data_IF_712328282009
#
_entry.id   IF_712328282009
#
_cell.length_a   1.000
_cell.length_b   1.000
_cell.length_c   1.000
_cell.angle_alpha   90.00
_cell.angle_beta   90.00
_cell.angle_gamma   90.00
#
_symmetry.space_group_name_H-M   'P 1'
#
loop_
_entity.id
_entity.type
_entity.pdbx_description
1 polymer ?
#
# COMPACT_ATOMS: atom_id res chain seq x y z
N UNK A 1 48.66 -30.50 -0.08
CA UNK A 1 48.14 -29.28 1.12
C UNK A 1 46.35 -29.10 0.43
N UNK A 2 45.77 -29.78 -0.84
CA UNK A 2 44.55 -29.49 -1.39
C UNK A 2 43.41 -30.60 -0.67
N UNK A 3 43.56 -31.71 -0.60
CA UNK A 3 42.66 -32.46 -0.35
C UNK A 3 41.97 -32.90 1.23
N UNK A 4 42.66 -32.11 2.34
CA UNK A 4 42.38 -32.05 4.07
C UNK A 4 41.40 -30.72 3.40
N UNK A 5 41.68 -29.72 2.96
CA UNK A 5 41.02 -28.73 2.70
C UNK A 5 39.73 -28.93 2.17
N UNK A 6 38.80 -29.62 1.70
CA UNK A 6 38.50 -30.38 0.93
C UNK A 6 37.69 -31.31 1.41
N UNK A 7 37.65 -31.76 3.06
CA UNK A 7 37.51 -32.61 3.66
C UNK A 7 37.04 -32.09 4.79
N UNK A 8 37.22 -30.91 5.78
CA UNK A 8 37.47 -29.80 6.01
C UNK A 8 35.53 -29.18 6.07
N UNK A 9 35.71 -28.36 4.80
CA UNK A 9 34.97 -28.03 4.34
C UNK A 9 33.26 -28.66 3.94
N UNK A 10 33.60 -29.90 3.69
CA UNK A 10 32.54 -31.32 3.87
C UNK A 10 32.17 -31.31 4.86
N UNK A 11 32.40 -31.54 5.80
CA UNK A 11 32.42 -31.96 7.32
C UNK A 11 31.72 -30.65 7.81
N UNK A 12 32.24 -29.60 7.53
CA UNK A 12 31.14 -28.02 8.11
C UNK A 12 30.44 -27.92 7.63
N UNK A 13 29.96 -28.03 6.18
CA UNK A 13 29.04 -28.21 5.84
C UNK A 13 27.77 -29.29 6.34
N UNK A 14 28.20 -30.92 6.29
CA UNK A 14 27.46 -31.92 6.80
C UNK A 14 27.02 -31.40 8.30
N UNK A 15 27.81 -30.82 8.77
CA UNK A 15 27.28 -30.28 10.73
C UNK A 15 26.44 -29.38 10.30
N UNK A 16 26.48 -28.34 9.66
CA UNK A 16 25.47 -26.90 9.53
C UNK A 16 24.58 -27.64 8.83
N UNK A 17 24.31 -28.63 8.01
CA UNK A 17 22.79 -29.39 7.16
C UNK A 17 21.95 -29.79 8.49
N UNK A 18 23.03 -30.64 9.36
CA UNK A 18 22.74 -31.60 10.35
C UNK A 18 21.81 -30.54 11.64
N UNK A 19 22.72 -29.91 11.73
CA UNK A 19 22.16 -28.54 12.86
C UNK A 19 20.67 -27.60 12.17
N UNK A 20 20.97 -27.31 10.96
CA UNK A 20 19.23 -26.52 10.70
C UNK A 20 18.28 -27.72 10.55
N UNK A 21 18.31 -29.35 10.11
CA UNK A 21 17.50 -30.20 10.19
C UNK A 21 17.33 -30.52 11.79
N UNK A 22 18.13 -30.63 12.65
CA UNK A 22 17.69 -30.99 14.06
C UNK A 22 16.58 -29.71 14.67
N UNK A 23 17.58 -28.29 14.08
CA UNK A 23 16.81 -27.12 14.31
C UNK A 23 15.14 -27.16 13.71
N UNK A 24 14.78 -27.48 12.35
CA UNK A 24 13.91 -27.42 11.59
C UNK A 24 12.82 -28.62 12.38
N UNK A 25 13.33 -29.60 12.81
CA UNK A 25 12.24 -30.88 13.39
C UNK A 25 11.95 -30.27 14.58
N UNK A 26 13.05 -30.04 15.36
CA UNK A 26 12.39 -29.53 16.75
C UNK A 26 11.55 -28.15 16.94
N UNK A 27 11.36 -27.23 15.97
CA UNK A 27 10.34 -26.27 15.56
C UNK A 27 9.30 -27.03 14.84
N UNK A 28 9.17 -28.24 13.60
CA UNK A 28 8.15 -29.03 13.69
C UNK A 28 6.86 -29.56 14.53
N UNK A 29 7.99 -30.22 15.84
CA UNK A 29 7.43 -31.12 17.01
C UNK A 29 7.22 -29.97 17.98
N UNK A 30 7.42 -28.57 18.00
CA UNK A 30 7.27 -27.92 18.91
C UNK A 30 5.27 -27.16 18.30
N UNK A 31 5.66 -26.75 17.32
CA UNK A 31 4.27 -26.33 16.38
C UNK A 31 3.31 -27.54 16.54
N UNK A 32 3.32 -29.10 16.39
CA UNK A 32 2.73 -30.01 16.41
C UNK A 32 1.94 -30.28 17.68
N UNK A 33 3.14 -30.11 18.73
CA UNK A 33 2.46 -30.40 20.07
C UNK A 33 1.95 -29.32 21.17
N UNK A 34 2.35 -28.08 20.65
CA UNK A 34 1.32 -26.80 21.10
C UNK A 34 0.07 -26.60 20.22
N UNK A 35 0.04 -27.45 18.83
CA UNK A 35 -1.03 -27.65 18.02
C UNK A 35 -2.10 -28.08 18.79
N UNK A 36 -1.90 -29.97 19.31
CA UNK A 36 -2.50 -30.49 19.73
C UNK A 36 -2.97 -30.27 20.85
N UNK A 37 -1.87 -29.47 22.37
CA UNK A 37 -2.38 -29.24 23.44
C UNK A 37 -3.88 -27.82 23.37
N UNK A 38 -3.21 -27.03 22.22
CA UNK A 38 -4.51 -25.71 22.20
C UNK A 38 -5.85 -26.43 21.38
N UNK A 39 -5.62 -27.63 21.10
CA UNK A 39 -7.04 -28.11 20.37
C UNK A 39 -7.88 -28.88 21.42
N UNK A 40 -6.93 -29.61 22.28
CA UNK A 40 -7.49 -30.49 22.96
C UNK A 40 -8.37 -29.41 23.95
N UNK A 41 -7.34 -28.08 24.83
CA UNK A 41 -8.44 -27.30 25.35
C UNK A 41 -9.63 -26.17 24.82
N UNK A 42 -9.46 -26.01 23.35
CA UNK A 42 -10.68 -25.24 22.60
C UNK A 42 -11.51 -26.89 22.94
N UNK A 43 -11.35 -27.86 22.29
CA UNK A 43 -12.59 -28.99 22.54
C UNK A 43 -13.23 -28.85 24.11
N UNK A 44 -12.29 -28.83 25.44
CA UNK A 44 -12.86 -29.07 26.33
C UNK A 44 -13.70 -27.49 26.74
N UNK A 45 -13.02 -26.99 25.94
CA UNK A 45 -13.88 -25.81 25.99
C UNK A 45 -15.44 -25.22 25.71
N UNK A 46 -15.71 -26.25 24.81
CA UNK A 46 -16.81 -26.60 23.60
C UNK A 46 -16.67 -25.33 22.10
N UNK A 47 -15.42 -25.21 22.16
CA UNK A 47 -14.84 -24.38 21.07
C UNK A 47 -14.48 -25.61 19.79
N UNK A 48 -15.46 -24.99 18.78
CA UNK A 48 -15.08 -25.88 17.60
C UNK A 48 -13.98 -25.40 16.90
N UNK A 49 -12.83 -26.05 16.09
CA UNK A 49 -12.08 -25.96 15.81
C UNK A 49 -12.64 -26.22 14.37
N UNK A 50 -11.39 -25.20 13.24
CA UNK A 50 -11.48 -25.84 11.81
C UNK A 50 -12.15 -24.49 10.90
N UNK A 51 -12.22 -24.65 9.66
CA UNK A 51 -12.58 -23.70 8.74
C UNK A 51 -13.63 -24.05 8.09
N UNK A 52 -14.73 -24.69 8.75
CA UNK A 52 -16.16 -25.00 8.59
C UNK A 52 -16.82 -23.08 8.52
N UNK A 53 -16.40 -23.04 9.19
CA UNK A 53 -16.86 -21.21 9.51
C UNK A 53 -17.07 -20.14 8.42
N UNK A 54 -16.33 -20.35 7.83
CA UNK A 54 -16.16 -19.50 6.72
C UNK A 54 -17.23 -19.36 5.74
N UNK A 55 -17.82 -20.56 5.79
CA UNK A 55 -18.89 -21.01 4.59
C UNK A 55 -20.12 -20.56 5.53
N UNK A 56 -20.00 -20.37 6.72
CA UNK A 56 -21.46 -20.22 7.30
C UNK A 56 -21.66 -18.76 6.95
N UNK A 57 -23.15 -17.86 7.44
CA UNK A 57 -23.49 -17.09 7.23
C UNK A 57 -22.96 -15.43 7.85
N UNK A 58 -22.18 -14.83 8.04
CA UNK A 58 -21.02 -13.65 8.92
C UNK A 58 -22.08 -13.09 9.93
N UNK A 59 -23.85 -13.33 9.63
CA UNK A 59 -25.02 -11.89 10.41
C UNK A 59 -23.96 -10.23 10.99
N UNK A 60 -22.99 -9.69 10.55
CA UNK A 60 -22.57 -8.35 10.54
C UNK A 60 -22.60 -8.01 9.53
N UNK A 61 -22.74 -6.32 9.40
CA UNK A 61 -22.37 -5.83 8.27
C UNK A 61 -21.25 -4.86 8.44
N UNK A 62 -20.27 -4.34 7.63
CA UNK A 62 -19.20 -4.05 7.51
C UNK A 62 -19.91 -2.02 7.26
N UNK A 63 -18.87 -1.22 7.61
CA UNK A 63 -19.35 0.04 7.77
C UNK A 63 -19.27 0.65 6.38
N UNK A 64 -18.22 0.19 5.64
CA UNK A 64 -17.92 0.67 4.62
C UNK A 64 -17.39 -0.84 3.80
N UNK A 65 -17.26 -1.10 2.60
CA UNK A 65 -17.24 -2.25 1.33
C UNK A 65 -17.04 -1.55 0.19
N UNK A 66 -15.87 -1.84 -0.52
CA UNK A 66 -15.27 -1.85 -1.38
C UNK A 66 -16.25 -2.60 -2.63
N UNK A 67 -16.51 -3.66 -2.25
CA UNK A 67 -17.25 -4.88 -2.71
C UNK A 67 -18.41 -5.02 -2.14
N UNK A 68 -19.82 -5.58 -2.46
CA UNK A 68 -20.95 -4.76 -2.20
C UNK A 68 -21.63 -6.59 -1.63
N UNK A 69 -21.06 -6.03 0.06
CA UNK A 69 -21.21 -6.91 1.18
C UNK A 69 -22.23 -6.62 2.29
N UNK A 70 -22.76 -7.90 2.84
CA UNK A 70 -24.01 -7.74 3.74
C UNK A 70 -24.29 -9.11 4.51
N UNK A 71 -24.74 -8.74 5.52
CA UNK A 71 -24.41 -10.18 6.50
C UNK A 71 -25.06 -11.03 6.43
N UNK A 72 -26.09 -11.50 5.15
CA UNK A 72 -26.04 -12.14 4.62
C UNK A 72 -24.77 -13.26 3.82
N UNK A 73 -24.12 -12.80 3.96
CA UNK A 73 -23.02 -13.98 2.94
C UNK A 73 -22.49 -14.31 4.33
N UNK A 74 -21.01 -14.92 3.44
CA UNK A 74 -20.66 -15.86 4.69
C UNK A 74 -19.47 -15.31 4.93
N UNK A 75 -18.64 -15.44 6.03
CA UNK A 75 -17.57 -15.30 7.04
C UNK A 75 -16.06 -14.85 6.12
N UNK A 76 -15.90 -16.22 5.01
CA UNK A 76 -14.83 -15.87 4.07
C UNK A 76 -15.30 -14.49 3.02
N UNK A 77 -16.52 -14.62 2.57
CA UNK A 77 -16.72 -13.29 1.91
C UNK A 77 -16.85 -11.46 2.23
N UNK A 78 -16.87 -11.62 3.89
CA UNK A 78 -16.67 -10.73 4.60
C UNK A 78 -15.09 -10.23 4.90
N UNK A 79 -14.12 -11.75 5.41
CA UNK A 79 -12.62 -11.49 4.95
C UNK A 79 -12.15 -11.00 3.69
N UNK A 80 -12.48 -11.63 2.45
CA UNK A 80 -12.58 -10.71 1.15
C UNK A 80 -12.95 -9.45 1.35
N UNK A 81 -14.01 -9.28 1.54
CA UNK A 81 -14.46 -7.76 1.92
C UNK A 81 -13.43 -6.69 2.54
N UNK A 82 -13.35 -7.15 3.74
CA UNK A 82 -12.29 -6.62 4.13
C UNK A 82 -10.61 -6.81 3.75
N UNK A 83 -10.25 -7.21 3.03
CA UNK A 83 -9.35 -7.61 2.13
C UNK A 83 -8.97 -6.41 1.11
N UNK A 84 -10.43 -6.05 0.57
CA UNK A 84 -10.54 -5.29 -0.69
C UNK A 84 -10.68 -3.76 0.16
N UNK A 85 -11.22 -3.65 0.78
CA UNK A 85 -10.67 -2.47 1.74
C UNK A 85 -9.22 -2.22 2.04
N UNK A 86 -8.76 -3.12 2.82
CA UNK A 86 -6.82 -2.90 2.84
C UNK A 86 -6.31 -2.25 1.57
N UNK A 87 -6.58 -3.25 0.65
CA UNK A 87 -5.69 -3.10 -0.36
C UNK A 87 -6.47 -1.61 -1.32
N UNK A 88 -7.45 -0.89 -1.03
CA UNK A 88 -8.29 0.39 -0.90
C UNK A 88 -7.21 1.24 -0.31
N UNK A 89 -7.25 1.35 0.78
CA UNK A 89 -6.29 2.18 1.62
C UNK A 89 -4.59 2.21 1.05
N UNK A 90 -4.35 1.13 1.42
CA UNK A 90 -3.12 1.01 1.10
C UNK A 90 -2.53 1.63 -0.33
N UNK A 91 -3.30 1.01 -1.62
CA UNK A 91 -3.09 1.49 -2.63
C UNK A 91 -3.18 3.27 -2.82
N UNK A 92 -4.36 3.99 -2.42
CA UNK A 92 -4.10 5.40 -2.19
C UNK A 92 -3.12 5.75 -1.62
N UNK A 93 -3.01 5.63 -0.40
CA UNK A 93 -1.83 5.64 0.33
C UNK A 93 0.02 5.46 -0.14
N UNK A 94 0.20 4.50 -1.00
CA UNK A 94 1.43 4.45 -1.71
C UNK A 94 1.41 5.45 -2.42
N UNK A 95 0.54 5.63 -3.17
CA UNK A 95 0.72 6.78 -4.24
C UNK A 95 0.98 8.05 -3.56
N UNK A 96 0.62 8.45 -2.64
CA UNK A 96 0.26 9.84 -1.63
C UNK A 96 1.73 9.91 -0.94
N UNK A 97 2.03 8.84 -0.75
CA UNK A 97 3.46 8.64 0.02
C UNK A 97 4.86 8.74 -0.79
N UNK A 98 4.74 8.21 -2.17
CA UNK A 98 5.72 8.36 -2.88
C UNK A 98 5.94 9.97 -3.29
N UNK A 99 4.74 10.31 -3.75
CA UNK A 99 4.35 11.97 -3.88
C UNK A 99 5.02 12.72 -2.59
N UNK A 100 4.44 12.76 -1.27
CA UNK A 100 5.00 13.03 -0.07
C UNK A 100 6.54 13.20 -0.26
N UNK A 101 6.91 11.88 -0.45
CA UNK A 101 7.94 11.31 0.02
C UNK A 101 8.86 11.87 -0.97
N UNK A 102 9.06 12.19 -2.26
CA UNK A 102 10.06 13.01 -3.10
C UNK A 102 9.90 14.27 -3.27
N UNK A 103 8.49 14.76 -2.83
CA UNK A 103 8.40 16.47 -2.65
C UNK A 103 9.23 16.72 -1.27
N UNK A 104 8.97 16.40 0.26
CA UNK A 104 10.02 16.41 1.29
C UNK A 104 11.42 16.19 1.17
N UNK A 105 11.91 15.01 0.20
CA UNK A 105 13.20 14.85 -0.07
C UNK A 105 14.04 16.10 -0.68
N UNK A 106 13.30 16.47 -1.76
CA UNK A 106 13.48 17.77 -2.85
C UNK A 106 13.78 18.68 -1.94
N UNK A 107 12.49 18.86 -0.45
CA UNK A 107 12.50 20.13 -0.22
C UNK A 107 13.93 20.40 0.75
N UNK A 108 14.34 18.74 1.42
CA UNK A 108 15.65 19.18 2.38
C UNK A 108 16.85 18.87 1.61
N UNK A 109 16.99 18.56 0.37
CA UNK A 109 17.84 18.90 -0.87
C UNK A 109 18.15 19.68 -1.37
N UNK A 110 17.24 20.67 -1.23
CA UNK A 110 16.74 22.59 -1.42
C UNK A 110 18.38 22.76 -0.98
N UNK A 111 18.75 24.05 -1.82
CA UNK A 111 19.78 25.09 -1.12
C UNK A 111 18.62 26.25 -0.53
N UNK A 112 17.15 26.72 -0.59
CA UNK A 112 16.12 27.26 -0.22
C UNK A 112 16.77 27.09 1.45
N UNK A 113 16.91 27.59 2.24
CA UNK A 113 16.97 27.25 3.49
C UNK A 113 15.89 27.45 4.58
N UNK A 114 14.83 28.08 4.08
CA UNK A 114 13.42 27.84 4.81
C UNK A 114 13.20 26.79 4.70
N UNK A 115 13.28 26.18 3.22
CA UNK A 115 11.81 24.73 3.00
C UNK A 115 12.99 24.08 3.27
N UNK A 116 14.12 24.15 3.26
CA UNK A 116 14.72 22.76 4.12
C UNK A 116 14.96 22.45 5.40
N UNK A 117 15.11 23.61 6.31
CA UNK A 117 14.21 23.80 7.62
C UNK A 117 12.67 23.27 7.50
N UNK A 118 12.14 23.83 7.23
CA UNK A 118 10.51 23.02 7.38
C UNK A 118 10.45 21.50 6.87
N UNK A 119 10.85 21.48 6.16
CA UNK A 119 11.32 19.94 5.82
C UNK A 119 11.74 18.37 6.88
N UNK A 120 12.77 19.53 7.34
CA UNK A 120 13.23 18.50 7.91
C UNK A 120 12.91 18.41 9.55
N UNK A 121 12.48 19.46 10.29
CA UNK A 121 11.19 19.67 11.11
C UNK A 121 9.83 18.81 10.72
N UNK A 122 9.69 18.80 9.80
CA UNK A 122 8.24 17.67 9.60
C UNK A 122 8.48 16.36 9.31
N UNK A 123 9.58 16.05 8.42
CA UNK A 123 9.94 14.35 8.86
C UNK A 123 10.81 14.11 9.60
N UNK A 124 11.21 15.12 10.64
CA UNK A 124 11.99 14.49 12.46
C UNK A 124 10.65 14.19 12.93
N UNK A 125 9.94 15.06 13.24
CA UNK A 125 8.55 15.55 14.02
C UNK A 125 7.79 13.95 13.73
N UNK A 126 7.49 13.80 12.68
CA UNK A 126 6.59 12.64 11.94
C UNK A 126 7.17 11.38 12.03
N UNK A 127 8.61 11.06 11.99
CA UNK A 127 9.26 10.06 12.45
C UNK A 127 9.18 9.40 13.94
N UNK A 128 9.50 10.66 14.32
CA UNK A 128 9.39 10.36 15.96
C UNK A 128 8.30 10.12 17.14
N UNK A 129 7.05 10.04 16.00
CA UNK A 129 5.96 9.94 16.80
C UNK A 129 5.25 8.79 16.23
N UNK A 130 4.68 7.77 16.81
CA UNK A 130 4.33 6.18 16.96
C UNK A 130 3.08 6.73 15.44
N UNK A 131 2.83 5.96 14.80
CA UNK A 131 2.07 5.79 13.92
C UNK A 131 0.12 5.83 14.64
N UNK A 132 0.03 5.12 15.30
CA UNK A 132 -1.06 4.74 16.04
C UNK A 132 -1.46 5.80 16.39
N UNK A 133 -0.54 7.06 17.00
CA UNK A 133 -0.94 8.33 17.91
C UNK A 133 -1.29 9.02 16.73
N UNK A 134 -1.19 9.00 15.20
CA UNK A 134 -0.96 9.55 14.35
C UNK A 134 -2.64 9.57 13.26
N UNK A 135 -3.09 8.02 13.74
CA UNK A 135 -4.40 8.00 13.70
C UNK A 135 -4.71 8.19 14.01
N UNK A 136 -4.89 8.20 15.37
CA UNK A 136 -5.81 8.95 16.27
C UNK A 136 -6.52 10.24 16.70
N UNK A 137 -5.07 11.16 15.67
CA UNK A 137 -5.25 12.29 15.57
C UNK A 137 -5.73 12.67 14.40
N UNK A 138 -5.65 11.94 13.36
CA UNK A 138 -6.40 12.59 12.07
C UNK A 138 -7.86 12.01 12.23
N UNK A 139 -8.08 10.68 12.91
CA UNK A 139 -9.37 10.50 13.84
C UNK A 139 -10.31 11.43 14.07
N UNK A 140 -9.91 11.67 14.89
CA UNK A 140 -10.35 12.57 15.82
C UNK A 140 -10.84 14.18 15.28
N UNK A 141 -9.35 14.51 14.23
CA UNK A 141 -9.87 15.61 13.49
C UNK A 141 -10.70 15.59 12.11
N UNK A 142 -10.89 14.42 11.81
CA UNK A 142 -11.93 14.16 10.86
C UNK A 142 -13.10 13.98 11.56
N UNK A 143 -13.43 13.46 12.60
CA UNK A 143 -14.92 13.00 13.15
C UNK A 143 -14.93 14.27 13.95
N UNK A 144 -14.63 15.31 15.02
CA UNK A 144 -14.99 16.12 15.82
C UNK A 144 -14.29 17.40 15.34
N UNK A 145 -13.04 17.50 14.68
CA UNK A 145 -13.26 18.84 14.22
C UNK A 145 -13.52 19.40 13.08
N UNK A 146 -14.68 18.38 12.01
CA UNK A 146 -15.05 18.87 10.68
C UNK A 146 -16.72 19.39 11.32
N UNK A 147 -17.40 20.21 10.67
CA UNK A 147 -18.77 20.67 10.94
C UNK A 147 -19.74 19.21 10.52
N UNK A 148 -20.88 19.34 11.52
CA UNK A 148 -21.89 18.38 11.01
C UNK A 148 -22.67 18.16 9.61
N UNK A 149 -22.84 17.65 9.00
CA UNK A 149 -23.71 17.00 7.16
C UNK A 149 -24.28 18.38 7.16
N UNK A 150 -25.25 19.24 8.54
CA UNK A 150 -26.22 20.22 7.93
C UNK A 150 -25.17 21.10 7.67
N UNK A 151 -24.20 21.58 8.12
CA UNK A 151 -23.62 22.54 7.98
C UNK A 151 -22.20 22.23 7.14
N UNK A 152 -21.98 21.18 6.18
CA UNK A 152 -20.57 20.58 5.47
C UNK A 152 -20.31 21.96 4.51
N UNK A 153 -19.11 21.70 4.94
CA UNK A 153 -18.44 22.73 4.18
C UNK A 153 -18.09 22.10 2.56
N UNK A 154 -18.37 23.15 1.62
CA UNK A 154 -18.48 22.70 -0.04
C UNK A 154 -17.49 23.43 -0.70
N UNK A 155 -16.14 23.62 -0.21
CA UNK A 155 -14.94 23.99 -0.99
C UNK A 155 -14.99 24.24 -2.68
N UNK A 156 -15.70 23.19 -2.95
CA UNK A 156 -16.13 22.93 -4.62
C UNK A 156 -17.38 22.61 -4.78
N UNK A 157 -17.61 23.08 -6.22
CA UNK A 157 -19.20 22.16 -6.41
C UNK A 157 -18.85 20.59 -6.31
N UNK A 158 -19.79 20.14 -5.86
CA UNK A 158 -20.06 18.65 -5.15
C UNK A 158 -18.72 17.93 -4.31
N UNK A 159 -18.55 18.86 -4.03
CA UNK A 159 -17.13 18.37 -2.48
C UNK A 159 -17.92 18.82 -1.19
N UNK A 160 -18.40 17.88 -0.78
CA UNK A 160 -18.83 18.08 0.87
C UNK A 160 -17.36 17.53 1.88
N UNK A 161 -17.22 18.25 2.52
CA UNK A 161 -16.59 17.98 3.76
C UNK A 161 -17.18 18.26 4.94
N UNK A 162 -17.65 16.99 5.99
CA UNK A 162 -18.47 17.12 6.96
C UNK A 162 -17.48 15.78 8.09
N UNK A 163 -18.20 15.81 9.10
CA UNK A 163 -17.47 14.90 10.31
C UNK A 163 -18.05 13.44 9.91
N UNK A 164 -18.84 13.17 9.07
CA UNK A 164 -19.18 11.96 8.45
C UNK A 164 -18.32 11.53 7.06
N UNK A 165 -17.22 12.43 7.10
CA UNK A 165 -16.23 12.21 5.71
C UNK A 165 -16.55 13.00 4.42
N UNK A 166 -15.89 13.00 3.65
CA UNK A 166 -15.63 13.33 2.31
C UNK A 166 -16.43 12.83 0.92
N UNK A 167 -17.43 13.90 0.31
CA UNK A 167 -18.15 13.48 -0.97
C UNK A 167 -17.97 13.88 -1.75
N UNK A 168 -18.04 13.44 -2.87
CA UNK A 168 -17.21 14.44 -4.31
C UNK A 168 -18.00 13.37 -5.24
N UNK A 169 -17.81 14.18 -6.74
CA UNK A 169 -18.48 13.34 -7.86
C UNK A 169 -17.46 11.75 -7.95
N UNK A 170 -18.73 11.48 -8.39
CA UNK A 170 -17.71 9.77 -8.94
C UNK A 170 -18.33 9.66 -10.06
N UNK A 171 -17.07 8.88 -10.72
CA UNK A 171 -17.53 8.25 -12.16
C UNK A 171 -18.73 7.62 -12.46
N UNK A 172 -19.57 7.37 -13.08
CA UNK A 172 -20.53 6.37 -13.22
C UNK A 172 -19.40 4.78 -13.84
N UNK A 173 -20.14 3.69 -13.66
CA UNK A 173 -19.09 2.56 -13.69
C UNK A 173 -17.94 2.33 -15.29
N UNK A 174 -18.87 2.92 -16.01
CA UNK A 174 -18.55 3.21 -17.68
C UNK A 174 -17.22 4.13 -17.63
N UNK A 175 -17.76 5.11 -16.80
CA UNK A 175 -16.25 6.57 -16.93
C UNK A 175 -15.85 5.77 -16.40
N UNK A 176 -15.39 5.19 -14.80
CA UNK A 176 -14.27 4.68 -14.23
C UNK A 176 -13.87 3.87 -15.30
N UNK A 177 -14.33 2.91 -16.01
CA UNK A 177 -13.48 1.89 -16.75
C UNK A 177 -12.04 2.57 -17.92
N UNK A 178 -13.45 3.46 -18.25
CA UNK A 178 -12.30 4.80 -19.30
C UNK A 178 -11.03 5.26 -18.88
N UNK A 179 -11.72 5.79 -17.88
CA UNK A 179 -10.32 6.54 -16.69
C UNK A 179 -9.30 6.07 -16.43
N UNK A 180 -9.99 4.35 -16.02
CA UNK A 180 -8.64 3.47 -15.32
C UNK A 180 -7.77 3.10 -16.60
N UNK A 181 -8.60 2.67 -18.30
CA UNK A 181 -7.87 1.94 -18.94
C UNK A 181 -6.70 3.24 -19.64
N UNK A 182 -7.34 4.34 -20.07
CA UNK A 182 -6.57 5.89 -20.21
C UNK A 182 -5.19 5.94 -19.12
N UNK A 183 -5.19 6.07 -17.73
CA UNK A 183 -4.28 6.08 -16.53
C UNK A 183 -3.60 5.02 -17.00
N UNK A 184 -3.83 3.27 -17.08
CA UNK A 184 -3.10 2.45 -17.11
C UNK A 184 -1.76 2.79 -18.68
N UNK A 185 -2.97 3.11 -19.83
CA UNK A 185 -2.09 3.51 -20.88
C UNK A 185 -1.07 4.23 -21.36
N UNK A 186 -1.24 5.43 -20.04
CA UNK A 186 -0.30 6.51 -20.03
C UNK A 186 1.18 5.71 -19.21
N UNK A 187 0.62 4.92 -18.26
CA UNK A 187 1.57 4.51 -17.27
C UNK A 187 2.59 3.34 -18.12
N UNK A 188 1.81 2.96 -18.65
CA UNK A 188 2.82 1.87 -19.47
C UNK A 188 3.43 2.83 -20.65
N UNK A 189 2.80 3.54 -21.15
CA UNK A 189 3.33 4.57 -22.29
C UNK A 189 4.80 5.21 -21.85
N UNK A 190 4.60 5.81 -20.45
CA UNK A 190 5.60 6.11 -19.24
C UNK A 190 6.64 5.69 -19.04
N UNK A 191 6.48 4.74 -18.88
CA UNK A 191 7.30 3.39 -18.01
C UNK A 191 8.16 2.83 -19.36
N UNK A 192 7.55 2.63 -20.56
CA UNK A 192 8.35 1.82 -21.83
C UNK A 192 9.25 3.06 -22.16
N UNK A 193 8.66 4.73 -22.38
CA UNK A 193 9.08 5.84 -22.67
C UNK A 193 10.73 6.00 -22.09
N UNK A 194 10.75 6.15 -20.64
CA UNK A 194 12.05 5.70 -20.06
C UNK A 194 12.76 4.55 -20.47
N UNK A 195 12.43 3.36 -20.66
CA UNK A 195 12.90 2.38 -20.75
C UNK A 195 13.73 2.42 -21.98
N UNK A 196 12.98 2.89 -23.19
CA UNK A 196 13.20 2.74 -24.37
C UNK A 196 14.02 4.07 -25.25
N UNK A 197 13.97 4.74 -23.84
CA UNK A 197 15.11 6.53 -24.29
C UNK A 197 14.26 7.40 -25.14
N UNK A 198 12.84 7.28 -25.42
CA UNK A 198 11.76 8.33 -26.00
C UNK A 198 11.72 7.31 -27.35
N UNK A 199 11.85 6.24 -27.93
CA UNK A 199 11.76 5.70 -28.77
C UNK A 199 10.19 4.61 -28.79
N UNK A 200 9.57 4.78 -27.95
CA UNK A 200 8.32 4.01 -27.54
C UNK A 200 7.34 4.36 -28.79
N UNK A 201 7.24 5.53 -29.01
CA UNK A 201 6.53 5.63 -30.12
C UNK A 201 6.32 4.83 -31.24
N UNK A 202 7.97 4.57 -31.42
CA UNK A 202 8.19 4.32 -32.86
C UNK A 202 7.96 2.53 -33.02
N UNK A 203 7.93 1.82 -31.93
CA UNK A 203 7.33 0.88 -31.62
C UNK A 203 6.54 -0.01 -30.73
N UNK A 204 5.13 0.56 -30.77
CA UNK A 204 4.55 -0.09 -29.41
C UNK A 204 4.90 -1.40 -28.99
N UNK A 205 4.76 -1.68 -27.85
CA UNK A 205 5.01 -3.73 -27.64
C UNK A 205 3.26 -3.76 -27.42
N UNK A 206 3.26 -4.89 -27.56
CA UNK A 206 1.64 -5.85 -27.89
C UNK A 206 0.71 -5.37 -26.45
N UNK A 207 1.80 -5.35 -25.41
CA UNK A 207 0.50 -4.74 -23.87
C UNK A 207 -0.08 -3.06 -24.17
N UNK A 208 1.02 -2.25 -24.82
CA UNK A 208 0.69 -1.20 -24.93
C UNK A 208 -0.40 -1.00 -25.95
N UNK A 209 -0.45 -1.60 -27.06
CA UNK A 209 -1.50 -1.54 -28.36
C UNK A 209 -3.01 -2.09 -27.83
N UNK A 210 -2.88 -3.44 -26.81
CA UNK A 210 -3.86 -3.48 -25.64
C UNK A 210 -4.80 -3.14 -24.87
N UNK A 211 -3.49 -2.01 -24.25
CA UNK A 211 -4.26 -1.51 -23.43
C UNK A 211 -5.14 0.01 -23.95
N UNK A 212 -4.12 0.62 -24.73
CA UNK A 212 -5.13 1.47 -25.77
C UNK A 212 -6.28 1.39 -26.52
N UNK A 213 -6.38 -0.12 -26.92
CA UNK A 213 -7.43 0.35 -27.25
C UNK A 213 -8.94 -0.35 -26.29
N UNK A 214 -8.55 -1.02 -25.39
CA UNK A 214 -9.27 -1.23 -24.42
C UNK A 214 -9.52 0.01 -24.12
N UNK A 215 -8.77 1.27 -23.77
CA UNK A 215 -8.65 2.61 -23.20
C UNK A 215 -9.99 3.16 -24.47
N UNK A 216 -9.60 3.02 -25.28
CA UNK A 216 -10.55 3.76 -26.51
C UNK A 216 -11.61 2.94 -27.04
N UNK A 217 -11.66 1.44 -26.78
CA UNK A 217 -13.28 0.82 -26.71
C UNK A 217 -13.93 1.38 -25.65
N UNK A 218 -13.41 1.64 -24.44
CA UNK A 218 -14.46 1.58 -22.90
C UNK A 218 -15.15 3.39 -23.40
N UNK A 219 -14.05 4.17 -24.17
CA UNK A 219 -14.44 5.34 -23.83
C UNK A 219 -15.34 5.73 -24.92
N UNK A 220 -14.87 4.66 -26.24
CA UNK A 220 -16.24 5.26 -26.99
C UNK A 220 -17.44 4.76 -26.74
N UNK A 221 -17.36 3.64 -26.12
CA UNK A 221 -18.90 2.95 -25.54
C UNK A 221 -19.37 4.06 -24.38
N UNK A 222 -18.57 4.62 -23.50
CA UNK A 222 -19.24 5.59 -22.47
C UNK A 222 -19.41 6.82 -23.16
N UNK A 223 -18.75 7.42 -24.26
CA UNK A 223 -19.21 8.44 -25.38
C UNK A 223 -20.81 8.19 -26.02
N UNK A 224 -20.92 6.94 -26.32
CA UNK A 224 -21.94 6.47 -27.09
C UNK A 224 -23.21 6.04 -26.73
N UNK A 225 -22.83 5.14 -25.56
CA UNK A 225 -23.62 5.19 -24.32
C UNK A 225 -24.72 6.80 -23.44
N UNK A 226 -24.16 7.68 -23.59
CA UNK A 226 -24.07 8.57 -22.68
C UNK A 226 -23.73 8.69 -21.36
N UNK A 227 -23.31 7.42 -21.25
CA UNK A 227 -23.12 7.08 -19.89
C UNK A 227 -22.16 7.52 -19.31
N UNK A 228 -20.80 8.43 -19.96
CA UNK A 228 -19.60 9.32 -19.13
C UNK A 228 -20.50 10.66 -18.68
N UNK A 229 -20.80 10.23 -17.75
CA UNK A 229 -21.69 11.30 -16.33
C UNK A 229 -20.71 11.00 -15.40
N UNK A 230 -21.11 11.68 -14.34
CA UNK A 230 -20.64 11.68 -12.78
C UNK A 230 -21.78 11.50 -12.06
N UNK A 231 -22.09 11.05 -10.81
CA UNK A 231 -22.90 11.02 -10.18
C UNK A 231 -22.31 11.90 -9.22
N UNK A 232 -23.27 12.91 -8.83
CA UNK A 232 -22.78 14.19 -8.06
C UNK A 232 -23.92 14.36 -6.40
N UNK A 233 -22.74 13.99 -5.34
CA UNK A 233 -23.70 14.22 -4.33
C UNK A 233 -24.45 15.76 -4.20
N UNK A 234 -25.69 14.90 -3.35
CA UNK A 234 -26.83 16.23 -3.04
C UNK A 234 -26.89 16.03 -1.49
N UNK A 235 -26.42 17.25 -0.92
CA UNK A 235 -26.73 17.40 0.11
C UNK A 235 -28.43 17.73 0.99
N UNK A 236 -28.74 16.61 1.75
CA UNK A 236 -30.09 16.43 2.77
C UNK A 236 -29.74 17.45 3.99
N UNK A 237 -30.74 17.88 4.65
CA UNK A 237 -30.53 18.18 6.43
C UNK A 237 -29.93 17.04 6.75
N UNK A 238 -29.66 15.57 6.58
CA UNK A 238 -29.34 14.83 7.59
C UNK A 238 -28.46 13.81 7.23
N UNK A 239 -27.92 13.73 5.93
CA UNK A 239 -27.55 13.15 4.75
C UNK A 239 -27.02 13.67 3.23
N UNK A 240 -25.89 13.30 3.14
CA UNK A 240 -25.18 13.56 1.61
C UNK A 240 -25.56 12.35 0.99
N UNK A 241 -26.24 12.47 -0.62
CA UNK A 241 -26.45 11.08 -0.42
C UNK A 241 -25.52 10.96 -2.46
N UNK A 242 -25.51 9.87 -2.95
CA UNK A 242 -25.19 10.02 -4.16
C UNK A 242 -23.32 9.91 -4.43
N UNK A 243 -22.57 10.07 -5.11
CA UNK A 243 -20.94 10.09 -5.46
C UNK A 243 -20.45 9.22 -5.08
N UNK A 244 -19.48 9.71 -4.96
CA UNK A 244 -18.05 9.10 -3.96
C UNK A 244 -18.01 9.78 -2.23
N UNK A 245 -17.91 8.19 -1.82
CA UNK A 245 -17.64 8.87 -0.52
C UNK A 245 -16.42 8.19 0.42
N UNK A 246 -15.85 8.97 1.30
CA UNK A 246 -14.72 8.73 2.15
C UNK A 246 -14.90 8.85 3.84
N UNK A 247 -15.29 7.85 4.17
CA UNK A 247 -15.50 8.00 5.68
C UNK A 247 -14.34 8.27 6.37
N UNK A 248 -14.97 8.86 7.73
CA UNK A 248 -13.50 9.34 8.82
C UNK A 248 -12.43 8.86 8.80
N UNK A 249 -12.42 6.77 8.90
CA UNK A 249 -12.08 6.00 9.41
C UNK A 249 -11.53 5.77 7.98
N UNK A 250 -11.41 5.90 6.73
CA UNK A 250 -10.33 5.78 5.35
C UNK A 250 -9.91 6.97 5.51
N UNK A 251 -10.33 7.71 5.88
CA UNK A 251 -9.39 9.40 5.76
C UNK A 251 -8.42 9.76 6.37
N UNK A 252 -8.71 9.06 7.81
CA UNK A 252 -7.62 8.80 8.69
C UNK A 252 -6.41 7.95 8.49
N UNK A 253 -6.77 7.14 7.87
CA UNK A 253 -6.02 5.70 7.72
C UNK A 253 -5.31 6.10 6.67
N UNK A 254 -6.21 7.03 5.64
CA UNK A 254 -4.95 7.40 4.38
C UNK A 254 -4.09 8.26 4.33
N UNK A 255 -4.35 9.44 5.15
CA UNK A 255 -3.78 10.75 5.58
C UNK A 255 -2.43 10.16 6.41
N UNK A 256 -3.12 9.48 7.63
CA UNK A 256 -1.88 8.88 8.66
C UNK A 256 -0.63 8.25 8.05
N UNK A 257 -1.27 6.89 7.10
CA UNK A 257 -0.23 6.16 6.18
C UNK A 257 0.71 6.91 5.54
N UNK A 258 0.10 7.78 4.53
CA UNK A 258 0.32 8.28 3.44
C UNK A 258 1.73 9.55 3.70
N UNK A 259 1.47 10.37 5.30
CA UNK A 259 1.99 11.15 5.85
C UNK A 259 3.23 10.56 6.54
N UNK A 260 3.15 9.45 7.29
CA UNK A 260 3.88 8.24 7.91
C UNK A 260 5.05 7.68 7.03
N UNK A 261 4.65 7.23 5.71
CA UNK A 261 5.25 6.23 5.30
C UNK A 261 6.42 7.22 4.52
N UNK A 262 5.65 8.04 3.84
CA UNK A 262 6.39 9.80 2.96
C UNK A 262 7.80 10.17 3.81
N UNK A 263 7.43 10.45 4.79
CA UNK A 263 8.83 10.49 5.60
C UNK A 263 10.08 10.02 5.63
N UNK A 264 9.41 8.40 5.35
CA UNK A 264 10.46 7.40 5.45
C UNK A 264 11.39 7.42 4.04
N UNK A 265 10.28 7.44 3.16
CA UNK A 265 10.68 7.35 1.66
C UNK A 265 11.43 8.54 1.70
N UNK A 266 11.63 9.80 2.12
CA UNK A 266 12.05 11.09 1.88
C UNK A 266 13.16 11.11 2.40
N UNK A 267 13.15 10.31 3.49
CA UNK A 267 14.77 10.01 4.22
C UNK A 267 15.69 8.98 3.63
N UNK A 268 14.99 8.01 2.75
CA UNK A 268 15.30 7.08 2.20
C UNK A 268 16.05 7.57 0.60
N UNK A 269 15.44 8.65 -0.21
CA UNK A 269 15.86 9.54 -1.03
C UNK A 269 16.82 10.28 -0.86
N UNK A 270 16.92 11.25 0.31
CA UNK A 270 17.93 11.90 1.43
C UNK A 270 19.37 11.28 1.24
N UNK A 271 19.21 10.16 1.64
CA UNK A 271 20.05 9.53 2.08
C UNK A 271 21.10 9.04 1.23
N UNK A 272 20.42 8.16 -0.03
CA UNK A 272 20.64 7.75 -1.11
C UNK A 272 21.80 9.09 -1.98
N UNK A 273 20.98 10.00 -2.65
CA UNK A 273 21.43 11.19 -2.69
C UNK A 273 22.76 11.82 -2.18
N UNK A 274 22.73 11.70 -1.02
CA UNK A 274 23.88 11.98 -0.07
C UNK A 274 24.91 11.33 0.44
N UNK A 275 24.89 9.62 -0.18
CA UNK A 275 25.80 8.51 -0.52
C UNK A 275 26.54 8.38 -1.99
N UNK A 276 26.06 9.60 -2.52
CA UNK A 276 27.03 9.27 -3.94
C UNK A 276 28.38 10.06 -3.71
N UNK A 277 29.60 9.60 -3.93
CA UNK A 277 30.62 10.10 -4.14
C UNK A 277 30.92 11.89 -4.68
N UNK A 278 31.27 13.01 -4.28
CA UNK A 278 31.24 14.15 -4.43
C UNK A 278 32.43 14.26 -5.92
N UNK A 279 33.47 12.88 -5.70
CA UNK A 279 34.49 12.93 -6.87
C UNK A 279 33.78 12.80 -7.99
N UNK A 280 32.68 11.67 -8.36
CA UNK A 280 31.73 11.94 -9.33
C UNK A 280 31.13 12.61 -9.50
N UNK A 281 30.64 13.85 -8.80
CA UNK A 281 29.71 15.14 -9.09
C UNK A 281 31.19 16.35 -9.84
N UNK A 282 32.02 15.87 -8.77
CA UNK A 282 33.23 17.00 -9.25
C UNK A 282 33.99 16.96 -10.80
N UNK A 283 34.02 15.35 -10.98
CA UNK A 283 34.23 14.86 -13.09
C UNK A 283 33.07 15.15 -13.74
N UNK A 284 32.05 15.20 -13.40
CA UNK A 284 30.97 15.84 -14.05
C UNK A 284 31.20 17.16 -14.48
N UNK A 285 30.93 17.81 -13.65
CA UNK A 285 31.41 19.53 -13.88
C UNK A 285 33.01 19.79 -14.65
N UNK A 286 33.80 19.12 -14.20
CA UNK A 286 35.39 18.67 -15.24
C UNK A 286 35.01 18.59 -16.44
N UNK A 287 33.66 17.90 -16.44
CA UNK A 287 33.39 17.48 -18.19
C UNK A 287 32.60 18.14 -18.82
N UNK A 288 32.37 19.69 -18.28
CA UNK A 288 31.70 21.02 -18.86
C UNK A 288 29.88 20.42 -18.47
N UNK A 289 29.64 19.42 -17.91
CA UNK A 289 28.16 19.16 -17.31
C UNK A 289 27.67 20.54 -16.24
N UNK A 290 26.50 20.91 -17.28
CA UNK A 290 25.58 22.13 -16.29
C UNK A 290 25.17 21.04 -14.78
N UNK A 291 24.94 22.21 -13.74
CA UNK A 291 24.46 21.79 -12.82
C UNK A 291 23.29 20.54 -13.32
N UNK A 292 22.22 21.05 -14.11
CA UNK A 292 21.50 19.95 -14.33
C UNK A 292 21.83 18.48 -14.99
N UNK A 293 23.14 18.85 -15.72
CA UNK A 293 23.16 17.87 -16.43
C UNK A 293 23.87 16.53 -15.07
N UNK A 294 24.79 16.89 -14.37
CA UNK A 294 25.16 16.48 -13.01
C UNK A 294 24.29 15.85 -12.66
N UNK A 295 22.93 16.43 -12.15
CA UNK A 295 21.70 15.71 -11.53
C UNK A 295 20.88 14.17 -12.32
N UNK A 296 20.85 14.91 -13.62
CA UNK A 296 20.06 14.09 -14.64
C UNK A 296 21.03 12.99 -14.83
N UNK A 297 22.03 13.04 -15.28
CA UNK A 297 23.05 11.54 -15.49
C UNK A 297 23.98 11.18 -15.02
N UNK A 298 24.53 11.80 -13.55
CA UNK A 298 25.09 11.36 -12.40
C UNK A 298 24.36 10.86 -11.19
N UNK A 299 23.79 12.28 -10.79
CA UNK A 299 23.21 12.03 -9.73
C UNK A 299 22.05 10.71 -9.19
N UNK A 300 20.64 11.53 -10.53
CA UNK A 300 19.81 10.73 -9.97
C UNK A 300 19.45 9.21 -10.78
N UNK A 301 20.62 8.64 -11.91
CA UNK A 301 20.46 7.28 -11.69
C UNK A 301 21.06 6.44 -10.66
N UNK A 302 22.35 6.94 -10.09
CA UNK A 302 22.92 6.25 -8.84
C UNK A 302 21.87 6.42 -7.31
N UNK A 303 21.11 7.54 -6.93
CA UNK A 303 20.40 7.55 -6.19
C UNK A 303 19.29 6.77 -5.88
N UNK A 304 18.49 6.87 -7.31
CA UNK A 304 17.34 6.05 -7.76
C UNK A 304 17.39 4.02 -7.24
N UNK A 305 18.94 3.62 -7.67
CA UNK A 305 19.33 2.47 -7.84
C UNK A 305 19.44 2.07 -6.17
N UNK A 306 20.13 3.24 -5.16
CA UNK A 306 20.50 3.14 -3.97
C UNK A 306 19.12 3.13 -2.97
N UNK A 307 18.17 4.05 -3.50
CA UNK A 307 17.08 4.31 -2.34
C UNK A 307 16.05 3.40 -2.87
N UNK A 308 15.77 2.96 -3.97
CA UNK A 308 14.66 2.20 -4.26
C UNK A 308 14.82 0.76 -3.72
N UNK A 309 15.30 -0.19 -2.63
CA UNK A 309 15.64 -0.70 -1.74
C UNK A 309 14.82 -0.80 -0.26
N UNK A 310 15.31 0.09 -0.28
CA UNK A 310 14.30 1.12 0.81
C UNK A 310 13.29 1.47 0.83
N UNK A 311 12.87 2.20 -0.25
CA UNK A 311 11.56 2.73 -0.80
C UNK A 311 10.83 1.20 -0.53
N UNK A 312 10.46 0.25 -1.48
CA UNK A 312 10.07 -1.13 -1.43
C UNK A 312 9.86 -1.22 -0.01
N UNK A 313 10.80 -1.80 0.79
CA UNK A 313 10.49 -1.95 2.26
C UNK A 313 9.66 -1.23 3.20
N UNK A 314 9.55 -0.17 2.73
CA UNK A 314 8.72 1.29 3.08
C UNK A 314 7.17 0.73 3.09
N UNK A 315 6.95 0.77 1.40
CA UNK A 315 5.40 0.74 1.04
C UNK A 315 4.96 -0.90 1.24
N UNK A 316 5.94 -1.94 1.48
CA UNK A 316 5.64 -3.19 1.82
C UNK A 316 5.59 -3.26 3.59
N UNK A 317 5.93 -2.39 4.54
CA UNK A 317 5.49 -1.66 5.54
C UNK A 317 4.53 -1.05 5.67
N UNK A 318 3.69 -0.30 4.70
CA UNK A 318 2.92 0.48 4.53
C UNK A 318 1.70 -0.41 4.72
N UNK A 319 1.82 -1.68 3.95
CA UNK A 319 0.76 -2.31 3.52
C UNK A 319 0.41 -3.25 5.01
N UNK A 320 1.21 -3.90 5.43
CA UNK A 320 1.33 -4.08 6.99
C UNK A 320 0.90 -3.36 7.97
N UNK A 321 0.96 -1.68 7.70
CA UNK A 321 0.99 -0.60 8.67
C UNK A 321 -0.97 -0.62 8.92
N UNK A 322 -1.75 -1.34 7.40
CA UNK A 322 -3.23 -0.74 7.45
C UNK A 322 -3.66 -1.65 8.02
N UNK A 323 -3.03 -2.66 9.14
CA UNK A 323 -3.89 -3.87 10.24
C UNK A 323 -3.98 -2.91 11.22
N UNK A 324 -3.35 -1.44 11.57
CA UNK A 324 -3.69 -0.64 12.38
C UNK A 324 -5.53 0.18 12.43
N UNK A 325 -5.75 0.14 11.14
CA UNK A 325 -6.96 0.38 10.59
C UNK A 325 -8.37 0.11 11.70
N UNK A 326 -7.87 -1.39 12.41
CA UNK A 326 -9.06 -1.40 13.59
C UNK A 326 -8.96 -0.89 14.81
N UNK A 327 -7.68 0.20 14.95
CA UNK A 327 -7.83 0.79 16.23
C UNK A 327 -8.68 2.09 15.61
N UNK A 328 -9.42 2.66 14.82
CA UNK A 328 -9.88 3.52 14.63
C UNK A 328 -11.10 3.26 13.70
N UNK A 329 -11.49 1.91 13.48
CA UNK A 329 -12.62 1.25 13.32
C UNK A 329 -12.76 1.19 11.62
N UNK A 330 -11.90 1.41 10.75
CA UNK A 330 -11.77 1.36 9.14
C UNK A 330 -11.84 -0.76 9.42
N UNK A 331 -13.18 -0.71 8.58
CA UNK A 331 -13.44 -2.16 8.51
C UNK A 331 -12.57 -2.99 7.69
N UNK A 332 -10.67 -2.88 7.89
CA UNK A 332 -10.33 -3.66 6.89
C UNK A 332 -10.17 -5.28 7.20
N UNK A 333 -8.90 -5.89 6.65
CA UNK A 333 -8.80 -7.64 6.85
C UNK A 333 -9.29 -7.91 8.57
N UNK A 334 -8.48 -7.40 9.36
CA UNK A 334 -7.84 -7.29 10.43
C UNK A 334 -9.34 -7.23 11.32
N UNK A 335 -9.91 -6.19 11.23
CA UNK A 335 -11.01 -5.45 11.86
C UNK A 335 -12.56 -6.33 11.40
N UNK A 336 -12.26 -6.69 10.05
CA UNK A 336 -13.62 -7.87 9.84
C UNK A 336 -13.13 -9.25 10.42
N UNK A 337 -12.35 -9.74 10.21
CA UNK A 337 -11.89 -11.03 11.08
C UNK A 337 -11.94 -10.83 12.39
N UNK A 338 -11.68 -9.61 13.25
CA UNK A 338 -11.97 -9.40 14.93
C UNK A 338 -13.52 -9.77 15.12
N UNK A 339 -14.22 -9.24 14.25
CA UNK A 339 -15.50 -9.34 14.41
C UNK A 339 -16.19 -10.49 13.95
N UNK A 340 -15.70 -11.41 13.28
CA UNK A 340 -15.65 -12.06 13.18
C UNK A 340 -15.45 -13.67 14.16
N UNK A 341 -14.04 -13.16 15.08
CA UNK A 341 -13.19 -13.60 15.55
C UNK A 341 -14.41 -13.84 16.91
N UNK A 342 -15.05 -12.90 17.35
CA UNK A 342 -15.48 -12.38 18.75
C UNK A 342 -16.73 -13.09 18.48
N UNK A 343 -17.68 -13.51 17.45
CA UNK A 343 -18.95 -14.50 16.89
C UNK A 343 -18.47 -15.63 17.11
N UNK A 344 -17.42 -16.40 16.75
CA UNK A 344 -17.51 -17.61 16.17
C UNK A 344 -16.24 -18.24 17.47
N UNK A 345 -15.25 -17.31 18.06
CA UNK A 345 -14.27 -17.71 18.88
C UNK A 345 -12.90 -18.38 18.12
N UNK A 346 -13.07 -18.45 16.95
CA UNK A 346 -11.98 -19.10 16.31
C UNK A 346 -10.86 -18.10 16.37
N UNK A 347 -10.44 -17.86 16.64
CA UNK A 347 -9.19 -16.85 16.98
C UNK A 347 -7.72 -17.23 16.05
N UNK A 348 -7.33 -18.99 16.05
CA UNK A 348 -6.62 -19.42 15.88
C UNK A 348 -6.47 -19.62 14.02
N UNK A 349 -7.76 -19.99 14.03
CA UNK A 349 -8.06 -20.36 12.36
C UNK A 349 -8.18 -18.75 11.57
N UNK A 350 -8.37 -17.88 12.22
CA UNK A 350 -8.45 -16.74 12.03
C UNK A 350 -7.41 -15.37 11.94
N UNK A 351 -6.14 -15.44 12.97
CA UNK A 351 -5.18 -14.92 12.84
C UNK A 351 -4.35 -15.99 11.87
N UNK A 352 -4.79 -17.44 11.79
CA UNK A 352 -3.22 -17.88 10.32
C UNK A 352 -4.16 -17.27 9.30
N UNK A 353 -5.36 -17.04 9.09
CA UNK A 353 -5.94 -16.38 7.58
C UNK A 353 -5.02 -15.17 7.64
N UNK A 354 -5.12 -14.61 8.59
CA UNK A 354 -4.38 -13.16 8.63
C UNK A 354 -2.81 -12.94 7.87
N UNK A 355 -2.12 -14.03 8.93
CA UNK A 355 -0.82 -14.31 8.25
C UNK A 355 -0.38 -14.92 7.29
N UNK A 356 -1.18 -15.62 6.59
CA UNK A 356 -1.37 -16.36 5.15
C UNK A 356 -1.23 -15.34 4.03
N UNK A 357 -2.25 -14.56 4.53
CA UNK A 357 -2.97 -13.31 3.27
C UNK A 357 -1.66 -12.25 3.49
N UNK A 358 -1.16 -11.92 4.48
CA UNK A 358 -0.11 -10.65 4.55
C UNK A 358 1.04 -11.50 4.11
N UNK A 359 1.58 -12.66 4.31
CA UNK A 359 2.78 -13.24 3.77
C UNK A 359 2.49 -12.97 2.22
N UNK A 360 1.46 -13.90 2.20
CA UNK A 360 1.58 -13.87 0.27
C UNK A 360 1.37 -12.58 -0.25
N UNK A 361 0.78 -11.73 0.19
CA UNK A 361 0.88 -10.38 -0.66
C UNK A 361 2.34 -9.96 -0.59
N UNK A 362 2.92 -9.74 0.78
CA UNK A 362 4.26 -9.77 0.97
C UNK A 362 5.51 -10.33 -0.19
N UNK A 363 4.85 -11.69 -0.27
CA UNK A 363 6.04 -12.25 -1.65
C UNK A 363 5.85 -12.28 -2.77
N UNK A 364 4.02 -11.41 -3.34
CA UNK A 364 4.00 -11.58 -4.18
C UNK A 364 4.41 -9.57 -4.92
N UNK A 365 4.57 -9.24 -4.09
CA UNK A 365 5.20 -7.60 -4.14
C UNK A 365 6.42 -7.86 -4.42
N UNK A 366 6.97 -8.18 -3.32
CA UNK A 366 8.90 -8.32 -3.19
C UNK A 366 8.96 -9.02 -4.57
N UNK A 367 8.28 -10.62 -5.05
CA UNK A 367 8.95 -11.15 -6.04
C UNK A 367 8.21 -10.23 -7.76
N UNK A 368 7.23 -9.45 -7.91
CA UNK A 368 6.96 -8.46 -9.00
C UNK A 368 7.81 -7.76 -8.93
N UNK A 369 8.64 -6.57 -7.89
CA UNK A 369 9.51 -5.79 -7.60
C UNK A 369 10.73 -6.33 -7.87
N UNK A 370 11.45 -7.29 -7.55
CA UNK A 370 12.83 -8.18 -8.05
C UNK A 370 13.08 -8.24 -9.50
N UNK A 371 11.22 -8.70 -10.12
CA UNK A 371 11.71 -8.60 -11.54
C UNK A 371 12.29 -7.98 -12.06
N UNK A 372 10.98 -6.82 -11.90
CA UNK A 372 11.82 -5.25 -11.92
C UNK A 372 12.85 -4.66 -11.92
N UNK A 373 13.62 -5.17 -10.63
CA UNK A 373 15.25 -4.52 -10.36
C UNK A 373 15.89 -5.38 -11.53
N UNK A 374 15.53 -6.64 -12.32
CA UNK A 374 16.66 -7.20 -12.60
C UNK A 374 16.73 -6.60 -13.91
N UNK A 375 15.50 -5.69 -14.50
CA UNK A 375 15.28 -5.06 -15.75
C UNK A 375 16.09 -3.60 -15.48
N UNK A 376 16.19 -3.30 -14.18
CA UNK A 376 16.81 -1.29 -14.18
C UNK A 376 18.43 -1.61 -13.77
N UNK A 377 19.10 -2.78 -13.13
CA UNK A 377 20.26 -2.81 -12.44
C UNK A 377 21.44 -3.15 -13.56
N UNK A 378 21.34 -3.01 -14.58
CA UNK A 378 21.85 -3.14 -15.53
C UNK A 378 22.66 -1.61 -16.52
#
# INVERSE_FOLDING_TARGET
>A
MSARDGAVKHQHRAVTVLVQLVVLTAVVIAVWYFGHVINERLTQKGINTGFGFLWTRAGFDLSESMIAFSGDKSYAYALLAGFSNTLKVALCAIVFSVLIGVLAALAQLSKFGLARRIAKVYVSTIRNTPLLLQLFFWFAVFTYGLPVVREALEPLPGLFISNRGVNFPWPTPFALTAIVAIFCTLVAYLLRSVRTGGSALKKPGALLVLLSLIAFVSTAYALWSGQMTFEWPTASKFSIGGGGHFSPEFMSMFIGLSVYTGTYIAEAIRGAVQSIAQGQIAAGYALGLTHFGVLRYIVMPQAFRIAMPAVVSELLNLMKNSSLGVAVGYPELVSAGNTAMNQTGQAIELISIFMLVYVTVNIITTRVIGLWEKHYVW
#
